data_IF_846010363264
#
_entry.id   IF_846010363264
#
_cell.length_a   1.000
_cell.length_b   1.000
_cell.length_c   1.000
_cell.angle_alpha   90.00
_cell.angle_beta   90.00
_cell.angle_gamma   90.00
#
_symmetry.space_group_name_H-M   'P 1'
#
loop_
_entity.id
_entity.type
_entity.pdbx_description
1 polymer ?
2 non-polymer ?
3 non-polymer ?
4 non-polymer ?
5 non-polymer ?
6 non-polymer ?
7 water ?
#
# COMPACT_ATOMS: atom_id res chain seq x y z
N UNK A 1 9.42 -12.31 -18.32
CA UNK A 1 8.97 -11.53 -19.45
C UNK A 1 8.34 -10.20 -19.07
N UNK A 2 8.00 -10.05 -17.79
CA UNK A 2 7.44 -8.80 -17.30
C UNK A 2 7.74 -8.53 -15.82
N UNK A 3 8.41 -9.46 -15.16
CA UNK A 3 8.61 -9.37 -13.72
C UNK A 3 10.00 -8.85 -13.35
N UNK A 4 10.20 -8.60 -12.06
CA UNK A 4 11.50 -8.22 -11.55
C UNK A 4 12.03 -9.22 -10.54
N UNK A 5 13.32 -9.52 -10.63
CA UNK A 5 13.95 -10.44 -9.70
C UNK A 5 14.02 -9.80 -8.32
N UNK A 6 14.26 -10.62 -7.31
CA UNK A 6 14.41 -10.12 -5.95
C UNK A 6 15.59 -9.15 -5.87
N UNK A 7 16.64 -9.46 -6.62
CA UNK A 7 17.85 -8.64 -6.62
C UNK A 7 17.59 -7.24 -7.16
N UNK A 8 16.82 -7.14 -8.23
CA UNK A 8 16.51 -5.84 -8.82
C UNK A 8 15.63 -4.99 -7.89
N UNK A 9 14.65 -5.63 -7.27
CA UNK A 9 13.79 -4.95 -6.32
C UNK A 9 14.61 -4.45 -5.12
N UNK A 10 15.55 -5.27 -4.65
CA UNK A 10 16.37 -4.89 -3.51
C UNK A 10 17.25 -3.69 -3.84
N UNK A 11 17.71 -3.62 -5.09
CA UNK A 11 18.53 -2.49 -5.53
C UNK A 11 17.78 -1.17 -5.43
N UNK A 12 16.52 -1.18 -5.89
CA UNK A 12 15.69 -0.01 -5.82
C UNK A 12 15.34 0.32 -4.36
N UNK A 13 15.14 -0.72 -3.56
CA UNK A 13 14.88 -0.52 -2.13
C UNK A 13 16.02 0.25 -1.49
N UNK A 14 17.25 -0.13 -1.80
CA UNK A 14 18.43 0.52 -1.23
C UNK A 14 18.46 1.99 -1.65
N UNK A 15 18.12 2.25 -2.91
CA UNK A 15 18.07 3.63 -3.42
C UNK A 15 17.02 4.46 -2.70
N UNK A 16 15.82 3.90 -2.53
CA UNK A 16 14.72 4.59 -1.84
C UNK A 16 15.09 4.86 -0.39
N UNK A 17 15.65 3.87 0.26
CA UNK A 17 16.06 3.98 1.66
C UNK A 17 17.07 5.11 1.85
N UNK A 18 18.05 5.17 0.96
CA UNK A 18 19.08 6.21 1.04
C UNK A 18 18.49 7.60 0.83
N UNK A 19 17.57 7.70 -0.13
CA UNK A 19 16.92 8.98 -0.43
C UNK A 19 16.13 9.52 0.77
N UNK A 20 15.42 8.63 1.47
CA UNK A 20 14.67 9.04 2.65
C UNK A 20 15.60 9.45 3.79
N UNK A 21 16.58 8.62 4.07
CA UNK A 21 17.47 8.83 5.19
C UNK A 21 18.31 10.10 5.02
N UNK A 22 18.76 10.32 3.79
CA UNK A 22 19.60 11.48 3.47
C UNK A 22 18.75 12.71 3.16
N UNK A 23 17.43 12.52 3.09
CA UNK A 23 16.52 13.59 2.72
C UNK A 23 16.74 14.17 1.34
N UNK A 24 16.75 13.31 0.32
CA UNK A 24 16.93 13.76 -1.04
C UNK A 24 15.79 13.22 -1.91
N UNK A 25 14.67 13.99 -1.99
CA UNK A 25 13.46 13.59 -2.70
C UNK A 25 13.67 13.39 -4.20
N UNK A 26 14.62 14.11 -4.80
CA UNK A 26 14.79 14.04 -6.24
C UNK A 26 15.22 12.64 -6.67
N UNK A 27 15.94 11.93 -5.79
CA UNK A 27 16.30 10.55 -6.06
C UNK A 27 15.06 9.66 -6.08
N UNK A 28 14.10 9.94 -5.21
CA UNK A 28 12.84 9.20 -5.21
C UNK A 28 12.04 9.51 -6.46
N UNK A 29 11.98 10.78 -6.82
CA UNK A 29 11.21 11.21 -7.98
C UNK A 29 11.74 10.57 -9.25
N UNK A 30 13.06 10.46 -9.33
CA UNK A 30 13.69 9.84 -10.49
C UNK A 30 13.35 8.36 -10.62
N UNK A 31 12.92 7.73 -9.53
CA UNK A 31 12.57 6.30 -9.57
C UNK A 31 11.09 6.07 -9.87
N UNK A 32 10.33 7.15 -9.95
CA UNK A 32 8.90 7.06 -10.20
C UNK A 32 8.60 6.90 -11.68
N UNK A 33 7.70 5.98 -12.02
CA UNK A 33 7.25 5.86 -13.40
C UNK A 33 6.48 7.12 -13.78
N UNK A 34 6.51 7.48 -15.07
CA UNK A 34 5.81 8.70 -15.54
C UNK A 34 4.33 8.71 -15.19
N UNK A 35 3.72 7.53 -15.12
CA UNK A 35 2.31 7.42 -14.80
C UNK A 35 2.08 6.86 -13.39
N UNK A 36 3.02 7.13 -12.50
CA UNK A 36 2.92 6.61 -11.14
C UNK A 36 1.61 7.05 -10.48
N UNK A 37 1.00 6.13 -9.74
CA UNK A 37 -0.21 6.43 -9.01
C UNK A 37 0.12 6.52 -7.51
N UNK A 38 -0.23 7.64 -6.89
CA UNK A 38 0.04 7.84 -5.47
C UNK A 38 -1.25 8.04 -4.69
N UNK A 39 -1.43 7.26 -3.63
CA UNK A 39 -2.55 7.41 -2.73
C UNK A 39 -2.09 7.67 -1.30
N UNK A 40 -2.51 8.81 -0.76
CA UNK A 40 -2.29 9.14 0.65
C UNK A 40 -3.52 9.87 1.17
N UNK A 41 -4.16 9.28 2.19
CA UNK A 41 -5.41 9.79 2.69
C UNK A 41 -6.46 9.83 1.60
N UNK A 42 -7.21 10.92 1.52
CA UNK A 42 -8.19 11.11 0.47
C UNK A 42 -7.56 11.61 -0.82
N UNK A 43 -6.33 12.09 -0.72
CA UNK A 43 -5.63 12.64 -1.87
C UNK A 43 -5.18 11.53 -2.82
N UNK A 44 -5.21 11.82 -4.11
CA UNK A 44 -4.68 10.91 -5.12
C UNK A 44 -3.88 11.71 -6.15
N UNK A 45 -2.75 11.16 -6.57
CA UNK A 45 -1.92 11.83 -7.56
C UNK A 45 -1.58 10.90 -8.71
N UNK A 46 -1.56 11.46 -9.91
CA UNK A 46 -1.19 10.70 -11.10
C UNK A 46 -0.05 11.41 -11.82
N UNK A 47 0.99 10.65 -12.15
CA UNK A 47 2.13 11.20 -12.84
C UNK A 47 3.27 11.62 -11.91
N UNK A 48 4.48 11.50 -12.43
CA UNK A 48 5.71 11.79 -11.67
C UNK A 48 5.89 13.27 -11.35
N UNK A 49 5.50 14.13 -12.29
CA UNK A 49 5.62 15.56 -12.07
C UNK A 49 4.67 15.98 -10.94
N UNK A 50 3.46 15.44 -10.93
CA UNK A 50 2.50 15.70 -9.86
C UNK A 50 2.99 15.12 -8.52
N UNK A 51 3.58 13.94 -8.58
CA UNK A 51 4.15 13.32 -7.40
C UNK A 51 5.32 14.15 -6.88
N UNK A 52 6.11 14.69 -7.80
CA UNK A 52 7.25 15.52 -7.45
C UNK A 52 6.78 16.78 -6.71
N UNK A 53 5.68 17.36 -7.19
CA UNK A 53 5.10 18.54 -6.56
C UNK A 53 4.64 18.25 -5.13
N UNK A 54 4.03 17.09 -4.94
CA UNK A 54 3.57 16.68 -3.61
C UNK A 54 4.75 16.42 -2.67
N UNK A 55 5.80 15.79 -3.19
CA UNK A 55 6.98 15.50 -2.40
C UNK A 55 7.65 16.79 -1.91
N UNK A 56 7.77 17.77 -2.81
CA UNK A 56 8.36 19.06 -2.47
C UNK A 56 7.54 19.81 -1.45
N UNK A 57 6.22 19.75 -1.58
CA UNK A 57 5.33 20.41 -0.62
C UNK A 57 5.56 19.86 0.78
N UNK A 58 5.62 18.53 0.87
CA UNK A 58 5.81 17.84 2.13
C UNK A 58 7.16 18.18 2.76
N UNK A 59 8.22 18.16 1.94
CA UNK A 59 9.56 18.40 2.43
C UNK A 59 9.74 19.82 2.97
N UNK A 60 8.91 20.75 2.51
CA UNK A 60 8.94 22.12 3.03
C UNK A 60 8.60 22.15 4.51
N UNK A 61 7.75 21.22 4.92
CA UNK A 61 7.27 21.16 6.29
C UNK A 61 7.98 20.11 7.15
N UNK A 62 8.71 19.19 6.54
CA UNK A 62 9.35 18.12 7.30
C UNK A 62 10.75 18.55 7.73
N UNK A 63 10.98 18.62 9.04
CA UNK A 63 12.24 19.10 9.60
C UNK A 63 13.22 17.98 9.91
N UNK A 64 12.70 16.76 10.06
CA UNK A 64 13.55 15.62 10.34
C UNK A 64 12.89 14.36 9.80
N UNK A 65 13.70 13.45 9.28
CA UNK A 65 13.21 12.18 8.78
C UNK A 65 14.00 11.06 9.45
N UNK A 66 13.29 10.08 9.98
CA UNK A 66 13.93 8.91 10.51
C UNK A 66 13.34 7.68 9.84
N UNK A 67 14.21 6.86 9.25
CA UNK A 67 13.78 5.63 8.63
C UNK A 67 13.82 4.58 9.72
N UNK A 68 12.64 4.12 10.14
CA UNK A 68 12.57 3.19 11.25
C UNK A 68 12.85 1.74 10.80
N UNK A 69 12.28 1.34 9.67
CA UNK A 69 12.49 -0.01 9.18
C UNK A 69 12.14 -0.08 7.70
N UNK A 70 12.73 -1.05 7.00
CA UNK A 70 12.48 -1.22 5.57
C UNK A 70 12.36 -2.70 5.27
N UNK A 71 11.37 -3.07 4.45
CA UNK A 71 11.22 -4.46 4.08
C UNK A 71 10.78 -4.63 2.63
N UNK A 72 11.23 -5.71 2.01
CA UNK A 72 10.82 -6.03 0.65
C UNK A 72 9.85 -7.19 0.71
N UNK A 73 8.73 -7.05 -0.01
CA UNK A 73 7.73 -8.10 -0.11
C UNK A 73 7.29 -8.19 -1.56
N UNK A 74 7.69 -9.26 -2.24
CA UNK A 74 7.45 -9.38 -3.68
C UNK A 74 8.02 -8.14 -4.39
N UNK A 75 7.18 -7.43 -5.15
CA UNK A 75 7.63 -6.22 -5.82
C UNK A 75 7.29 -4.96 -5.04
N UNK A 76 7.08 -5.11 -3.74
CA UNK A 76 6.74 -3.98 -2.89
C UNK A 76 7.89 -3.68 -1.95
N UNK A 77 8.24 -2.40 -1.86
CA UNK A 77 9.22 -1.93 -0.91
C UNK A 77 8.50 -1.09 0.14
N UNK A 78 8.56 -1.55 1.38
CA UNK A 78 7.87 -0.83 2.44
C UNK A 78 8.85 -0.15 3.35
N UNK A 79 8.63 1.14 3.57
CA UNK A 79 9.51 1.94 4.40
C UNK A 79 8.70 2.60 5.51
N UNK A 80 9.04 2.28 6.75
CA UNK A 80 8.41 2.89 7.89
C UNK A 80 9.26 4.10 8.30
N UNK A 81 8.63 5.26 8.35
CA UNK A 81 9.38 6.48 8.63
C UNK A 81 8.73 7.26 9.75
N UNK A 82 9.52 8.12 10.38
CA UNK A 82 8.99 9.11 11.29
C UNK A 82 9.33 10.48 10.73
N UNK A 83 8.32 11.32 10.56
CA UNK A 83 8.52 12.69 10.11
C UNK A 83 8.31 13.65 11.26
N UNK A 84 9.15 14.67 11.35
CA UNK A 84 8.95 15.74 12.32
C UNK A 84 8.41 16.97 11.58
N UNK A 85 7.23 17.40 11.98
CA UNK A 85 6.62 18.60 11.43
C UNK A 85 6.21 19.54 12.54
N UNK A 86 6.81 20.71 12.56
CA UNK A 86 6.51 21.72 13.57
C UNK A 86 6.64 21.18 14.99
N UNK A 87 7.72 20.44 15.23
CA UNK A 87 8.02 19.93 16.56
C UNK A 87 7.27 18.67 16.98
N UNK A 88 6.41 18.15 16.12
CA UNK A 88 5.69 16.92 16.43
C UNK A 88 6.15 15.79 15.53
N UNK A 89 6.12 14.56 16.04
CA UNK A 89 6.59 13.39 15.31
C UNK A 89 5.45 12.50 14.86
N UNK A 90 5.46 12.14 13.58
CA UNK A 90 4.40 11.29 13.04
C UNK A 90 4.98 10.06 12.37
N UNK A 91 4.33 8.92 12.56
CA UNK A 91 4.76 7.68 11.93
C UNK A 91 3.97 7.44 10.65
N UNK A 92 4.69 7.10 9.59
CA UNK A 92 4.04 6.83 8.31
C UNK A 92 4.66 5.60 7.70
N UNK A 93 3.91 4.95 6.82
CA UNK A 93 4.46 3.85 6.05
C UNK A 93 4.30 4.16 4.58
N UNK A 94 5.41 4.09 3.84
CA UNK A 94 5.42 4.28 2.39
C UNK A 94 5.61 2.92 1.76
N UNK A 95 4.71 2.54 0.85
CA UNK A 95 4.92 1.32 0.08
C UNK A 95 5.09 1.67 -1.39
N UNK A 96 6.20 1.21 -1.96
CA UNK A 96 6.52 1.47 -3.36
C UNK A 96 6.42 0.14 -4.12
N UNK A 97 5.53 0.07 -5.09
CA UNK A 97 5.38 -1.12 -5.92
C UNK A 97 6.17 -0.90 -7.18
N UNK A 98 7.04 -1.85 -7.53
CA UNK A 98 7.98 -1.64 -8.63
C UNK A 98 7.65 -2.48 -9.85
N UNK A 99 7.64 -1.83 -11.02
CA UNK A 99 7.46 -2.51 -12.30
C UNK A 99 8.51 -2.03 -13.28
N UNK A 100 9.21 -2.97 -13.91
CA UNK A 100 10.15 -2.64 -14.98
C UNK A 100 11.25 -1.66 -14.53
N UNK A 101 11.65 -1.77 -13.26
CA UNK A 101 12.74 -0.96 -12.73
C UNK A 101 12.37 0.39 -12.16
N UNK A 102 11.09 0.75 -12.20
CA UNK A 102 10.64 2.01 -11.61
C UNK A 102 9.38 1.79 -10.77
N UNK A 103 8.99 2.81 -10.01
CA UNK A 103 7.86 2.68 -9.11
C UNK A 103 6.56 3.02 -9.84
N UNK A 104 5.66 2.04 -9.94
CA UNK A 104 4.41 2.26 -10.63
C UNK A 104 3.31 2.80 -9.72
N UNK A 105 3.42 2.50 -8.44
CA UNK A 105 2.39 2.89 -7.49
C UNK A 105 2.99 3.14 -6.11
N UNK A 106 2.47 4.16 -5.44
CA UNK A 106 2.91 4.46 -4.08
C UNK A 106 1.69 4.51 -3.17
N UNK A 107 1.74 3.69 -2.12
CA UNK A 107 0.69 3.69 -1.10
C UNK A 107 1.27 4.22 0.19
N UNK A 108 0.62 5.23 0.76
CA UNK A 108 1.11 5.83 2.01
C UNK A 108 0.08 5.72 3.12
N UNK A 109 0.47 5.04 4.19
CA UNK A 109 -0.36 4.97 5.38
C UNK A 109 0.03 6.09 6.33
N UNK A 110 -0.94 6.88 6.76
CA UNK A 110 -0.68 7.88 7.78
C UNK A 110 -1.67 7.74 8.92
N UNK A 111 -1.19 8.04 10.13
CA UNK A 111 -2.00 7.97 11.34
C UNK A 111 -3.09 9.04 11.30
N UNK A 112 -4.21 8.79 12.01
CA UNK A 112 -5.34 9.72 12.03
C UNK A 112 -4.97 11.14 12.50
N UNK A 113 -4.00 11.26 13.41
CA UNK A 113 -3.58 12.57 13.87
C UNK A 113 -2.92 13.39 12.77
N UNK A 114 -2.24 12.72 11.84
CA UNK A 114 -1.58 13.41 10.74
C UNK A 114 -2.50 13.72 9.56
N UNK A 115 -3.67 13.09 9.53
CA UNK A 115 -4.56 13.21 8.36
C UNK A 115 -4.92 14.65 8.00
N UNK A 116 -5.25 15.46 8.99
CA UNK A 116 -5.58 16.85 8.77
C UNK A 116 -4.38 17.65 8.29
N UNK A 117 -3.25 17.42 8.94
CA UNK A 117 -2.01 18.12 8.60
C UNK A 117 -1.57 17.82 7.17
N UNK A 118 -1.67 16.56 6.77
CA UNK A 118 -1.19 16.15 5.45
C UNK A 118 -2.03 16.74 4.32
N UNK A 119 -3.31 16.96 4.60
CA UNK A 119 -4.20 17.53 3.60
C UNK A 119 -3.82 18.98 3.33
N UNK A 120 -3.47 19.71 4.39
CA UNK A 120 -3.03 21.10 4.27
C UNK A 120 -1.76 21.18 3.44
N UNK A 121 -0.76 20.40 3.83
CA UNK A 121 0.52 20.37 3.16
C UNK A 121 0.42 20.03 1.67
N UNK A 122 -0.32 18.99 1.32
CA UNK A 122 -0.37 18.52 -0.05
C UNK A 122 -1.22 19.39 -0.96
N UNK A 123 -2.24 20.04 -0.40
CA UNK A 123 -3.10 20.93 -1.17
C UNK A 123 -2.57 22.35 -1.24
N UNK A 124 -1.99 22.82 -0.14
CA UNK A 124 -1.72 24.23 0.05
C UNK A 124 -0.26 24.55 0.34
N UNK A 125 0.56 23.52 0.51
CA UNK A 125 1.98 23.71 0.79
C UNK A 125 2.72 24.29 -0.41
N UNK B 1 -1.95 3.77 23.54
CA UNK B 1 -3.14 4.60 23.63
C UNK B 1 -3.89 4.78 22.32
N UNK B 2 -3.25 4.46 21.20
CA UNK B 2 -3.90 4.52 19.89
C UNK B 2 -3.33 3.53 18.88
N UNK B 3 -2.26 2.83 19.25
CA UNK B 3 -1.56 1.93 18.34
C UNK B 3 -1.92 0.48 18.65
N UNK B 4 -1.42 -0.43 17.83
CA UNK B 4 -1.60 -1.85 18.07
C UNK B 4 -0.26 -2.53 18.31
N UNK B 5 -0.21 -3.41 19.31
CA UNK B 5 1.01 -4.14 19.59
C UNK B 5 1.25 -5.13 18.47
N UNK B 6 2.46 -5.66 18.39
CA UNK B 6 2.78 -6.65 17.36
C UNK B 6 1.87 -7.86 17.53
N UNK B 7 1.58 -8.20 18.78
CA UNK B 7 0.73 -9.34 19.10
C UNK B 7 -0.68 -9.13 18.53
N UNK B 8 -1.19 -7.92 18.69
CA UNK B 8 -2.53 -7.59 18.19
C UNK B 8 -2.60 -7.62 16.65
N UNK B 9 -1.58 -7.06 16.00
CA UNK B 9 -1.50 -7.11 14.54
C UNK B 9 -1.42 -8.57 14.06
N UNK B 10 -0.64 -9.37 14.77
CA UNK B 10 -0.47 -10.78 14.42
C UNK B 10 -1.76 -11.57 14.51
N UNK B 11 -2.61 -11.25 15.48
CA UNK B 11 -3.90 -11.94 15.61
C UNK B 11 -4.78 -11.67 14.39
N UNK B 12 -4.80 -10.43 13.93
CA UNK B 12 -5.55 -10.07 12.73
C UNK B 12 -4.92 -10.70 11.48
N UNK B 13 -3.59 -10.77 11.45
CA UNK B 13 -2.90 -11.43 10.34
C UNK B 13 -3.34 -12.88 10.21
N UNK B 14 -3.38 -13.57 11.35
CA UNK B 14 -3.77 -14.98 11.36
C UNK B 14 -5.19 -15.16 10.84
N UNK B 15 -6.07 -14.25 11.24
CA UNK B 15 -7.46 -14.27 10.77
C UNK B 15 -7.53 -14.06 9.27
N UNK B 16 -6.79 -13.07 8.77
CA UNK B 16 -6.73 -12.77 7.34
C UNK B 16 -6.10 -13.93 6.57
N UNK B 17 -5.00 -14.44 7.11
CA UNK B 17 -4.29 -15.56 6.48
C UNK B 17 -5.18 -16.79 6.38
N UNK B 18 -5.89 -17.09 7.46
CA UNK B 18 -6.79 -18.23 7.50
C UNK B 18 -7.93 -18.06 6.50
N UNK B 19 -8.48 -16.84 6.43
CA UNK B 19 -9.58 -16.53 5.53
C UNK B 19 -9.18 -16.70 4.06
N UNK B 20 -7.98 -16.23 3.72
CA UNK B 20 -7.48 -16.39 2.36
C UNK B 20 -7.23 -17.86 2.05
N UNK B 21 -6.62 -18.57 2.98
CA UNK B 21 -6.31 -19.98 2.78
C UNK B 21 -7.57 -20.82 2.62
N UNK B 22 -8.63 -20.47 3.32
CA UNK B 22 -9.88 -21.22 3.21
C UNK B 22 -10.75 -20.78 2.05
N UNK B 23 -10.38 -19.68 1.40
CA UNK B 23 -11.26 -19.09 0.41
C UNK B 23 -12.56 -18.71 1.09
N UNK B 24 -12.43 -17.94 2.17
CA UNK B 24 -13.58 -17.49 2.94
C UNK B 24 -13.58 -15.96 3.06
N UNK B 25 -14.17 -15.29 2.06
CA UNK B 25 -14.17 -13.82 1.96
C UNK B 25 -14.92 -13.12 3.10
N UNK B 26 -15.93 -13.78 3.65
CA UNK B 26 -16.79 -13.13 4.65
C UNK B 26 -16.04 -12.78 5.94
N UNK B 27 -15.03 -13.58 6.28
CA UNK B 27 -14.20 -13.28 7.44
C UNK B 27 -13.41 -11.99 7.25
N UNK B 28 -12.88 -11.78 6.06
CA UNK B 28 -12.11 -10.57 5.76
C UNK B 28 -12.99 -9.32 5.79
N UNK B 29 -14.19 -9.43 5.23
CA UNK B 29 -15.12 -8.29 5.19
C UNK B 29 -15.50 -7.83 6.59
N UNK B 30 -15.64 -8.78 7.50
CA UNK B 30 -15.99 -8.47 8.89
C UNK B 30 -14.88 -7.71 9.61
N UNK B 31 -13.66 -7.78 9.07
CA UNK B 31 -12.52 -7.12 9.69
C UNK B 31 -12.33 -5.69 9.18
N UNK B 32 -13.15 -5.29 8.22
CA UNK B 32 -13.03 -3.95 7.64
C UNK B 32 -13.71 -2.90 8.52
N UNK B 33 -13.03 -1.78 8.74
CA UNK B 33 -13.65 -0.67 9.46
C UNK B 33 -14.77 -0.09 8.59
N UNK B 34 -15.80 0.51 9.22
CA UNK B 34 -16.95 1.05 8.49
C UNK B 34 -16.58 2.08 7.41
N UNK B 35 -15.50 2.81 7.63
CA UNK B 35 -15.05 3.82 6.68
C UNK B 35 -13.78 3.40 5.95
N UNK B 36 -13.63 2.09 5.76
CA UNK B 36 -12.43 1.55 5.12
C UNK B 36 -12.19 2.18 3.75
N UNK B 37 -10.92 2.43 3.45
CA UNK B 37 -10.54 2.95 2.14
C UNK B 37 -9.83 1.86 1.35
N UNK B 38 -10.32 1.59 0.15
CA UNK B 38 -9.75 0.56 -0.70
C UNK B 38 -9.25 1.16 -2.01
N UNK B 39 -8.00 0.85 -2.34
CA UNK B 39 -7.39 1.31 -3.58
C UNK B 39 -6.99 0.09 -4.40
N UNK B 40 -7.56 -0.03 -5.59
CA UNK B 40 -7.15 -1.08 -6.52
C UNK B 40 -7.19 -0.60 -7.96
N UNK B 41 -6.03 -0.62 -8.63
CA UNK B 41 -5.92 -0.07 -9.97
C UNK B 41 -6.29 1.40 -9.99
N UNK B 42 -7.08 1.81 -10.98
CA UNK B 42 -7.56 3.19 -11.04
C UNK B 42 -8.76 3.40 -10.14
N UNK B 43 -9.41 2.30 -9.75
CA UNK B 43 -10.59 2.35 -8.91
C UNK B 43 -10.26 2.63 -7.44
N UNK B 44 -11.15 3.35 -6.77
CA UNK B 44 -11.04 3.58 -5.34
C UNK B 44 -12.41 3.41 -4.70
N UNK B 45 -12.45 2.79 -3.53
CA UNK B 45 -13.71 2.54 -2.86
C UNK B 45 -13.67 3.06 -1.43
N UNK B 46 -14.78 3.63 -0.99
CA UNK B 46 -14.90 4.14 0.36
C UNK B 46 -16.08 3.51 1.09
N UNK B 47 -15.83 3.03 2.29
CA UNK B 47 -16.88 2.40 3.09
C UNK B 47 -16.93 0.90 2.97
N UNK B 48 -17.35 0.24 4.05
CA UNK B 48 -17.38 -1.21 4.10
C UNK B 48 -18.42 -1.78 3.13
N UNK B 49 -19.54 -1.08 2.95
CA UNK B 49 -20.58 -1.53 2.04
C UNK B 49 -20.08 -1.57 0.60
N UNK B 50 -19.39 -0.52 0.18
CA UNK B 50 -18.82 -0.47 -1.15
C UNK B 50 -17.74 -1.54 -1.30
N UNK B 51 -16.94 -1.72 -0.26
CA UNK B 51 -15.89 -2.74 -0.27
C UNK B 51 -16.47 -4.15 -0.33
N UNK B 52 -17.52 -4.41 0.44
CA UNK B 52 -18.16 -5.72 0.43
C UNK B 52 -18.74 -6.02 -0.95
N UNK B 53 -19.36 -5.03 -1.55
CA UNK B 53 -19.95 -5.16 -2.89
C UNK B 53 -18.86 -5.49 -3.91
N UNK B 54 -17.72 -4.81 -3.80
CA UNK B 54 -16.59 -5.05 -4.69
C UNK B 54 -15.98 -6.44 -4.47
N UNK B 55 -15.87 -6.85 -3.21
CA UNK B 55 -15.29 -8.15 -2.89
C UNK B 55 -16.15 -9.28 -3.45
N UNK B 56 -17.47 -9.17 -3.29
CA UNK B 56 -18.38 -10.19 -3.81
C UNK B 56 -18.33 -10.27 -5.33
N UNK B 57 -18.24 -9.12 -6.00
CA UNK B 57 -18.15 -9.10 -7.46
C UNK B 57 -16.91 -9.82 -7.95
N UNK B 58 -15.77 -9.54 -7.32
CA UNK B 58 -14.51 -10.15 -7.70
C UNK B 58 -14.52 -11.65 -7.46
N UNK B 59 -15.01 -12.06 -6.30
CA UNK B 59 -14.98 -13.47 -5.93
C UNK B 59 -15.86 -14.34 -6.83
N UNK B 60 -16.88 -13.74 -7.44
CA UNK B 60 -17.71 -14.46 -8.41
C UNK B 60 -16.94 -14.88 -9.67
N UNK B 61 -15.87 -14.15 -10.00
CA UNK B 61 -15.07 -14.48 -11.19
C UNK B 61 -13.90 -15.39 -10.86
N UNK B 62 -13.60 -15.56 -9.58
CA UNK B 62 -12.41 -16.31 -9.16
C UNK B 62 -12.70 -17.80 -8.95
N UNK B 63 -11.99 -18.61 -9.73
CA UNK B 63 -12.20 -20.06 -9.75
C UNK B 63 -11.25 -20.80 -8.82
N UNK B 64 -10.13 -20.16 -8.50
CA UNK B 64 -9.14 -20.78 -7.63
C UNK B 64 -8.33 -19.69 -6.91
N UNK B 65 -8.01 -19.94 -5.65
CA UNK B 65 -7.19 -19.02 -4.86
C UNK B 65 -5.99 -19.75 -4.25
N UNK B 66 -4.80 -19.18 -4.44
CA UNK B 66 -3.59 -19.70 -3.80
C UNK B 66 -2.84 -18.60 -3.06
N UNK B 67 -2.57 -18.83 -1.77
CA UNK B 67 -1.80 -17.89 -0.95
C UNK B 67 -0.33 -18.21 -1.03
N UNK B 68 0.44 -17.32 -1.65
CA UNK B 68 1.87 -17.56 -1.84
C UNK B 68 2.69 -17.16 -0.61
N UNK B 69 2.36 -16.03 -0.01
CA UNK B 69 3.09 -15.56 1.14
C UNK B 69 2.31 -14.52 1.95
N UNK B 70 2.63 -14.44 3.23
CA UNK B 70 2.00 -13.49 4.13
C UNK B 70 3.09 -12.93 5.04
N UNK B 71 3.09 -11.60 5.20
CA UNK B 71 4.07 -10.95 6.05
C UNK B 71 3.44 -9.79 6.80
N UNK B 72 3.94 -9.55 8.00
CA UNK B 72 3.52 -8.42 8.82
C UNK B 72 4.62 -7.38 8.86
N UNK B 73 4.24 -6.13 8.62
CA UNK B 73 5.18 -5.01 8.70
C UNK B 73 4.50 -3.85 9.41
N UNK B 74 4.96 -3.54 10.62
CA UNK B 74 4.33 -2.53 11.46
C UNK B 74 2.84 -2.89 11.60
N UNK B 75 1.95 -1.97 11.25
CA UNK B 75 0.51 -2.28 11.33
C UNK B 75 -0.04 -2.73 9.97
N UNK B 76 0.83 -3.23 9.11
CA UNK B 76 0.41 -3.66 7.79
C UNK B 76 0.51 -5.18 7.66
N UNK B 77 -0.54 -5.77 7.11
CA UNK B 77 -0.54 -7.21 6.80
C UNK B 77 -0.54 -7.33 5.29
N UNK B 78 0.49 -7.97 4.76
CA UNK B 78 0.65 -8.12 3.31
C UNK B 78 0.44 -9.56 2.89
N UNK B 79 -0.43 -9.77 1.92
CA UNK B 79 -0.72 -11.11 1.43
C UNK B 79 -0.55 -11.21 -0.07
N UNK B 80 0.36 -12.06 -0.52
CA UNK B 80 0.56 -12.30 -1.95
C UNK B 80 -0.31 -13.47 -2.36
N UNK B 81 -1.17 -13.25 -3.34
CA UNK B 81 -2.09 -14.29 -3.77
C UNK B 81 -2.06 -14.49 -5.27
N UNK B 82 -2.50 -15.67 -5.71
CA UNK B 82 -2.75 -15.93 -7.11
C UNK B 82 -4.23 -16.26 -7.29
N UNK B 83 -4.89 -15.55 -8.19
CA UNK B 83 -6.29 -15.80 -8.51
C UNK B 83 -6.38 -16.42 -9.90
N UNK B 84 -7.26 -17.40 -10.06
CA UNK B 84 -7.55 -17.93 -11.37
C UNK B 84 -8.90 -17.41 -11.84
N UNK B 85 -8.89 -16.71 -12.96
CA UNK B 85 -10.11 -16.19 -13.56
C UNK B 85 -10.19 -16.65 -15.02
N UNK B 86 -11.21 -17.44 -15.34
CA UNK B 86 -11.41 -17.94 -16.69
C UNK B 86 -10.18 -18.67 -17.22
N UNK B 87 -9.57 -19.50 -16.39
CA UNK B 87 -8.45 -20.33 -16.82
C UNK B 87 -7.12 -19.60 -16.87
N UNK B 88 -7.11 -18.33 -16.49
CA UNK B 88 -5.86 -17.57 -16.45
C UNK B 88 -5.49 -17.24 -15.02
N UNK B 89 -4.19 -17.22 -14.74
CA UNK B 89 -3.72 -17.00 -13.38
C UNK B 89 -3.12 -15.60 -13.23
N UNK B 90 -3.54 -14.88 -12.20
CA UNK B 90 -3.03 -13.54 -11.94
C UNK B 90 -2.48 -13.42 -10.52
N UNK B 91 -1.36 -12.72 -10.38
CA UNK B 91 -0.78 -12.49 -9.07
C UNK B 91 -1.17 -11.10 -8.57
N UNK B 92 -1.54 -11.03 -7.30
CA UNK B 92 -1.92 -9.77 -6.69
C UNK B 92 -1.31 -9.66 -5.31
N UNK B 93 -1.16 -8.43 -4.84
CA UNK B 93 -0.73 -8.21 -3.46
C UNK B 93 -1.78 -7.39 -2.74
N UNK B 94 -2.24 -7.89 -1.60
CA UNK B 94 -3.18 -7.19 -0.75
C UNK B 94 -2.43 -6.68 0.47
N UNK B 95 -2.53 -5.39 0.76
CA UNK B 95 -1.96 -4.88 2.00
C UNK B 95 -3.11 -4.36 2.87
N UNK B 96 -3.19 -4.88 4.08
CA UNK B 96 -4.23 -4.49 5.02
C UNK B 96 -3.60 -3.67 6.13
N UNK B 97 -4.02 -2.42 6.26
CA UNK B 97 -3.50 -1.56 7.32
C UNK B 97 -4.49 -1.59 8.46
N UNK B 98 -4.01 -1.88 9.67
CA UNK B 98 -4.92 -2.11 10.79
C UNK B 98 -4.85 -0.99 11.82
N UNK B 99 -6.02 -0.51 12.22
CA UNK B 99 -6.15 0.46 13.29
C UNK B 99 -7.21 -0.03 14.26
N UNK B 100 -6.88 -0.04 15.56
CA UNK B 100 -7.85 -0.35 16.60
C UNK B 100 -8.55 -1.71 16.41
N UNK B 101 -7.82 -2.67 15.86
CA UNK B 101 -8.35 -4.02 15.70
C UNK B 101 -9.11 -4.29 14.42
N UNK B 102 -9.23 -3.29 13.55
CA UNK B 102 -9.87 -3.47 12.26
C UNK B 102 -9.06 -2.85 11.12
N UNK B 103 -9.42 -3.17 9.88
CA UNK B 103 -8.67 -2.70 8.74
C UNK B 103 -9.20 -1.34 8.26
N UNK B 104 -8.36 -0.32 8.36
CA UNK B 104 -8.76 1.03 7.96
C UNK B 104 -8.47 1.30 6.48
N UNK B 105 -7.50 0.58 5.93
CA UNK B 105 -7.04 0.84 4.58
C UNK B 105 -6.62 -0.45 3.89
N UNK B 106 -6.98 -0.58 2.61
CA UNK B 106 -6.56 -1.72 1.82
C UNK B 106 -5.90 -1.25 0.53
N UNK B 107 -4.66 -1.68 0.32
CA UNK B 107 -3.96 -1.36 -0.91
C UNK B 107 -3.81 -2.65 -1.70
N UNK B 108 -4.27 -2.63 -2.94
CA UNK B 108 -4.19 -3.82 -3.77
C UNK B 108 -3.33 -3.54 -5.01
N UNK B 109 -2.26 -4.29 -5.14
CA UNK B 109 -1.46 -4.23 -6.35
C UNK B 109 -1.90 -5.30 -7.33
N UNK B 110 -2.19 -4.91 -8.56
CA UNK B 110 -2.49 -5.87 -9.60
C UNK B 110 -1.60 -5.61 -10.80
N UNK B 111 -1.23 -6.69 -11.49
CA UNK B 111 -0.39 -6.62 -12.68
C UNK B 111 -1.10 -5.93 -13.84
N UNK B 112 -0.32 -5.37 -14.79
CA UNK B 112 -0.92 -4.68 -15.94
C UNK B 112 -1.88 -5.56 -16.73
N UNK B 113 -1.59 -6.85 -16.81
CA UNK B 113 -2.47 -7.77 -17.52
C UNK B 113 -3.83 -7.90 -16.82
N UNK B 114 -3.85 -7.76 -15.49
CA UNK B 114 -5.12 -7.88 -14.79
C UNK B 114 -5.93 -6.60 -14.85
N UNK B 115 -5.27 -5.49 -15.16
CA UNK B 115 -5.94 -4.19 -15.20
C UNK B 115 -7.11 -4.20 -16.19
N UNK B 116 -6.88 -4.78 -17.36
CA UNK B 116 -7.91 -4.87 -18.38
C UNK B 116 -9.06 -5.72 -17.86
N UNK B 117 -8.73 -6.87 -17.29
CA UNK B 117 -9.71 -7.78 -16.72
C UNK B 117 -10.45 -7.13 -15.55
N UNK B 118 -9.71 -6.43 -14.70
CA UNK B 118 -10.26 -5.87 -13.47
C UNK B 118 -11.32 -4.79 -13.76
N UNK B 119 -11.21 -4.16 -14.92
CA UNK B 119 -12.16 -3.13 -15.31
C UNK B 119 -13.54 -3.74 -15.53
N UNK B 120 -13.55 -4.93 -16.13
CA UNK B 120 -14.80 -5.68 -16.34
C UNK B 120 -15.46 -6.05 -15.02
N UNK B 121 -14.69 -6.70 -14.15
CA UNK B 121 -15.17 -7.10 -12.84
C UNK B 121 -15.70 -5.93 -12.02
#
# INVERSE_FOLDING_TARGET
>A
GSHMTEEEVRKIMEKLKKAFKQGNPEQIVSLLSPDVKVDVGNQSFSGSEEAEKAARKLMKFVDRVEVRDVRVFENAVMIAVEFEVNGQRYKMIFTFYVENGKVSMVSIYISPTMKKLMKQILNYG
>B
GSHMTEEEVRKIMEKLKKAFKQGNPEQIVSLLSPDVKVDVGNQSFSGSEEAEKAARKLMKFVDRVEVRDVRVFENAVMIAVEFEVNGQRYKMIFTFYVENGKVSMVSIYISPTMKKLMKQILNYG
#
